data_IF_338399463769
#
_entry.id   IF_338399463769
#
_cell.length_a   1.000
_cell.length_b   1.000
_cell.length_c   1.000
_cell.angle_alpha   90.00
_cell.angle_beta   90.00
_cell.angle_gamma   90.00
#
_symmetry.space_group_name_H-M   'P 1'
#
loop_
_entity.id
_entity.type
_entity.pdbx_description
1 polymer ?
#
# COMPACT_ATOMS: atom_id res chain seq x y z
N UNK A 1 -22.39 5.15 10.39
CA UNK A 1 -22.30 5.54 9.50
C UNK A 1 -22.75 7.20 9.39
N UNK A 2 -22.82 8.18 10.35
CA UNK A 2 -22.77 9.33 11.04
C UNK A 2 -21.32 10.11 10.63
N UNK A 3 -20.75 8.98 11.28
CA UNK A 3 -19.10 8.99 11.18
C UNK A 3 -18.65 9.42 10.08
N UNK A 4 -18.58 8.06 9.13
CA UNK A 4 -18.67 8.03 7.70
C UNK A 4 -18.90 9.36 7.01
N UNK A 5 -20.30 9.50 7.05
CA UNK A 5 -20.34 10.97 6.45
C UNK A 5 -19.84 12.13 6.85
N UNK A 6 -19.33 12.10 8.22
CA UNK A 6 -18.84 13.77 8.59
C UNK A 6 -17.24 13.38 8.35
N UNK A 7 -16.73 12.18 8.40
CA UNK A 7 -15.49 12.30 7.88
C UNK A 7 -14.72 12.99 6.55
N UNK A 8 -15.99 12.29 5.40
CA UNK A 8 -16.15 12.77 3.57
C UNK A 8 -16.59 14.05 3.71
N UNK A 9 -16.91 14.85 4.29
CA UNK A 9 -17.14 16.46 4.18
C UNK A 9 -15.52 17.53 3.93
N UNK A 10 -15.81 17.79 3.47
CA UNK A 10 -14.77 18.76 3.00
C UNK A 10 -14.74 19.97 3.78
N UNK A 11 -13.73 20.39 4.65
CA UNK A 11 -13.60 21.78 5.44
C UNK A 11 -13.00 22.78 5.16
N UNK A 12 -12.95 24.02 5.23
CA UNK A 12 -12.20 25.33 5.08
C UNK A 12 -11.00 24.58 6.07
N UNK A 13 -10.84 24.85 7.37
CA UNK A 13 -11.03 25.06 8.25
C UNK A 13 -9.11 23.82 8.29
N UNK A 14 -9.39 22.96 7.17
CA UNK A 14 -8.30 21.42 6.21
C UNK A 14 -8.16 21.77 5.50
N UNK A 15 -7.78 23.46 4.79
CA UNK A 15 -7.73 23.35 3.13
C UNK A 15 -8.64 23.23 2.38
N UNK A 16 -9.52 23.06 2.41
CA UNK A 16 -10.72 22.36 1.42
C UNK A 16 -10.72 20.81 1.83
N UNK A 17 -10.23 20.25 2.59
CA UNK A 17 -10.00 18.75 2.18
C UNK A 17 -10.59 17.64 3.17
N UNK A 18 -10.84 16.59 3.24
CA UNK A 18 -11.39 15.79 4.31
C UNK A 18 -10.00 14.96 5.23
N UNK A 19 -10.37 14.54 6.35
CA UNK A 19 -9.85 14.22 7.71
C UNK A 19 -9.06 13.05 6.68
N UNK A 20 -7.91 12.57 5.95
CA UNK A 20 -7.37 11.07 6.03
C UNK A 20 -7.28 10.44 7.37
N UNK A 21 -8.24 8.98 7.39
CA UNK A 21 -8.50 8.15 8.12
C UNK A 21 -8.56 6.81 7.71
N UNK A 22 -7.98 6.31 9.07
CA UNK A 22 -8.02 4.27 8.90
C UNK A 22 -8.79 4.05 9.37
N UNK A 23 -9.20 2.94 9.09
CA UNK A 23 -10.53 2.22 9.84
C UNK A 23 -9.30 0.53 10.17
N UNK A 24 -8.77 0.12 10.64
CA UNK A 24 -8.46 -1.35 11.01
C UNK A 24 -9.42 -2.49 11.48
N UNK A 25 -9.60 -3.38 10.96
CA UNK A 25 -10.48 -4.58 11.10
C UNK A 25 -9.82 -5.92 11.27
N UNK A 26 -10.16 -6.85 12.07
CA UNK A 26 -9.11 -8.55 12.27
C UNK A 26 -10.04 -9.14 11.63
N UNK A 27 -9.43 -10.50 11.90
CA UNK A 27 -9.89 -11.88 11.90
C UNK A 27 -9.82 -12.22 13.39
N UNK A 28 -10.16 -12.99 13.95
CA UNK A 28 -10.31 -13.83 15.36
C UNK A 28 -8.94 -13.86 15.59
N UNK A 29 -7.90 -14.55 15.27
CA UNK A 29 -6.34 -14.91 15.79
C UNK A 29 -5.65 -13.48 15.84
N UNK A 30 -5.87 -12.38 15.17
CA UNK A 30 -5.47 -11.41 15.00
C UNK A 30 -5.96 -10.70 16.08
N UNK A 31 -7.05 -10.51 16.27
CA UNK A 31 -7.56 -9.73 17.30
C UNK A 31 -7.47 -10.27 18.82
N UNK A 32 -7.15 -11.95 19.00
CA UNK A 32 -6.95 -12.25 20.27
C UNK A 32 -5.61 -12.33 20.55
N UNK A 33 -5.00 -12.34 19.55
CA UNK A 33 -3.13 -11.75 19.55
C UNK A 33 -3.21 -10.16 20.15
N UNK A 34 -3.70 -9.66 19.95
CA UNK A 34 -3.62 -8.32 19.84
C UNK A 34 -4.56 -7.65 21.17
N UNK A 35 -5.66 -8.34 21.63
CA UNK A 35 -6.32 -7.42 22.74
C UNK A 35 -6.52 -8.70 23.87
N UNK A 36 -6.03 -9.81 23.43
CA UNK A 36 -6.40 -11.11 24.42
C UNK A 36 -6.07 -10.66 25.51
N UNK A 37 -5.38 -9.97 25.93
CA UNK A 37 -4.54 -9.54 27.48
C UNK A 37 -4.82 -8.07 27.91
N UNK A 38 -5.86 -7.12 26.86
CA UNK A 38 -6.21 -5.99 26.98
C UNK A 38 -7.64 -6.29 28.13
N UNK A 39 -7.61 -5.06 29.31
CA UNK A 39 -8.82 -4.96 30.18
C UNK A 39 -8.97 -4.08 30.18
N UNK A 40 -10.62 -3.40 30.13
CA UNK A 40 -11.07 -2.58 30.34
C UNK A 40 -11.06 -1.89 31.74
N UNK A 41 -11.44 -0.71 31.94
CA UNK A 41 -11.33 -0.04 33.34
C UNK A 41 -12.15 -0.44 34.36
N UNK A 42 -13.36 -1.28 33.89
CA UNK A 42 -14.25 -2.08 34.52
C UNK A 42 -13.80 -3.49 34.64
N UNK A 43 -12.55 -3.70 34.72
CA UNK A 43 -12.23 -5.11 34.70
C UNK A 43 -12.68 -6.11 33.20
N UNK A 44 -13.53 -5.68 32.69
CA UNK A 44 -14.25 -6.75 31.24
C UNK A 44 -12.53 -7.04 30.53
N UNK A 45 -12.95 -8.03 29.46
CA UNK A 45 -12.09 -8.11 28.22
C UNK A 45 -13.15 -7.65 27.04
N UNK A 46 -12.11 -7.66 26.00
CA UNK A 46 -12.75 -7.25 24.37
C UNK A 46 -13.44 -9.01 24.44
N UNK A 47 -14.47 -8.81 23.42
CA UNK A 47 -15.18 -9.79 23.55
C UNK A 47 -15.43 -9.82 21.62
N UNK A 48 -14.56 -10.86 21.13
CA UNK A 48 -14.41 -11.48 19.97
C UNK A 48 -15.95 -11.22 18.95
N UNK A 49 -17.34 -12.24 19.71
CA UNK A 49 -18.18 -12.04 18.36
C UNK A 49 -18.93 -11.03 18.51
N UNK A 50 -19.14 -9.86 19.54
CA UNK A 50 -19.22 -8.39 19.48
C UNK A 50 -18.51 -7.49 18.47
N UNK A 51 -17.45 -7.32 18.67
CA UNK A 51 -16.62 -7.19 17.48
C UNK A 51 -16.25 -7.43 16.30
N UNK A 52 -16.58 -8.81 15.92
CA UNK A 52 -16.76 -9.79 14.69
C UNK A 52 -18.04 -9.29 13.96
N UNK A 53 -19.07 -9.12 14.79
CA UNK A 53 -20.64 -8.78 14.31
C UNK A 53 -20.29 -7.28 13.78
N UNK A 54 -19.64 -6.24 14.43
CA UNK A 54 -19.98 -5.26 14.53
C UNK A 54 -19.12 -4.53 12.92
N UNK A 55 -17.96 -4.73 13.07
CA UNK A 55 -16.93 -4.85 11.73
C UNK A 55 -17.28 -5.38 10.52
N UNK A 56 -17.77 -6.56 10.68
CA UNK A 56 -18.70 -7.20 8.89
C UNK A 56 -20.16 -6.22 9.27
N UNK A 57 -20.61 -6.11 9.95
CA UNK A 57 -22.00 -4.63 9.68
C UNK A 57 -21.67 -3.72 9.25
N UNK A 58 -20.68 -3.52 9.63
CA UNK A 58 -19.84 -2.12 9.09
C UNK A 58 -19.59 -1.84 7.82
N UNK A 59 -18.40 -3.09 7.50
CA UNK A 59 -17.94 -3.49 6.16
C UNK A 59 -18.88 -3.79 5.24
N UNK A 60 -20.13 -4.15 5.22
CA UNK A 60 -21.32 -4.72 4.14
C UNK A 60 -21.84 -3.72 4.40
N UNK A 61 -22.32 -3.01 5.02
CA UNK A 61 -23.14 -1.40 4.59
C UNK A 61 -21.63 -0.71 4.18
N UNK A 62 -20.88 -0.29 4.22
CA UNK A 62 -20.01 0.67 3.72
C UNK A 62 -20.08 0.19 2.41
N UNK A 63 -19.73 -1.25 1.74
CA UNK A 63 -19.68 -1.71 0.74
C UNK A 63 -20.62 -1.75 -0.32
N UNK A 64 -22.31 -1.44 0.41
CA UNK A 64 -23.27 -1.17 -0.45
C UNK A 64 -23.32 0.65 -0.50
N UNK A 65 -22.96 1.22 0.56
CA UNK A 65 -23.32 2.43 0.40
C UNK A 65 -22.33 2.72 -0.79
N UNK A 66 -20.99 2.55 -1.19
CA UNK A 66 -20.19 3.33 -2.06
C UNK A 66 -20.43 2.97 -3.37
N UNK A 67 -21.47 1.83 -3.41
CA UNK A 67 -22.18 1.76 -4.93
C UNK A 67 -23.25 2.66 -5.71
N UNK A 68 -23.54 3.92 -4.08
CA UNK A 68 -24.63 4.76 -4.35
C UNK A 68 -23.89 5.96 -4.26
N UNK A 69 -22.85 6.46 -3.55
CA UNK A 69 -22.39 7.69 -3.29
C UNK A 69 -20.61 7.39 -3.70
N UNK A 70 -20.06 8.34 -3.59
CA UNK A 70 -18.38 8.28 -3.48
C UNK A 70 -18.45 8.62 -1.58
N UNK A 71 -17.56 7.47 -1.23
CA UNK A 71 -17.14 7.68 -0.07
C UNK A 71 -15.26 7.25 0.26
N UNK A 72 -14.46 8.38 -0.19
CA UNK A 72 -12.99 8.08 -0.36
C UNK A 72 -12.65 7.47 1.54
N UNK A 73 -13.09 7.98 2.47
CA UNK A 73 -12.81 7.75 3.94
C UNK A 73 -13.72 7.22 5.00
N UNK A 74 -13.72 6.29 5.43
CA UNK A 74 -12.38 5.59 6.08
C UNK A 74 -11.67 5.13 4.93
N UNK A 75 -10.23 4.78 5.13
CA UNK A 75 -9.51 3.82 4.62
C UNK A 75 -9.95 2.38 5.12
N UNK A 76 -10.14 1.13 4.80
CA UNK A 76 -10.43 0.25 5.98
C UNK A 76 -9.48 -0.98 5.61
N UNK A 77 -8.87 -1.56 6.48
CA UNK A 77 -7.65 -2.60 6.35
C UNK A 77 -8.39 -3.85 7.02
N UNK A 78 -8.58 -5.05 6.16
CA UNK A 78 -8.77 -5.96 7.49
C UNK A 78 -7.35 -6.95 7.20
N UNK A 79 -6.81 -7.02 8.48
CA UNK A 79 -5.94 -7.80 9.17
C UNK A 79 -5.95 -9.59 9.37
N UNK A 80 -5.69 -9.88 8.32
CA UNK A 80 -5.71 -11.60 8.63
C UNK A 80 -4.13 -12.35 9.17
N UNK A 81 -4.50 -13.24 9.68
CA UNK A 81 -2.82 -14.05 10.30
C UNK A 81 -3.34 -15.47 9.09
N UNK A 82 -2.30 -15.39 8.63
CA UNK A 82 -1.56 -16.83 7.75
C UNK A 82 -0.95 -17.56 8.73
N UNK A 83 -0.97 -19.08 7.97
CA UNK A 83 0.40 -19.46 8.01
C UNK A 83 1.45 -19.83 7.19
N UNK A 84 2.45 -20.98 7.40
CA UNK A 84 3.77 -20.38 7.13
C UNK A 84 3.68 -20.86 5.55
N UNK A 85 2.39 -21.37 4.91
CA UNK A 85 2.39 -21.70 3.95
C UNK A 85 1.62 -20.49 2.54
N UNK A 86 0.85 -19.26 3.41
CA UNK A 86 0.29 -18.56 3.50
C UNK A 86 -1.21 -18.64 3.48
N UNK A 87 -1.71 -19.62 3.82
CA UNK A 87 -3.45 -20.17 4.05
C UNK A 87 -4.07 -19.06 5.14
N UNK A 88 -5.04 -19.08 5.15
CA UNK A 88 -5.83 -17.65 6.23
C UNK A 88 -5.91 -19.24 7.01
N UNK A 89 -6.05 -18.31 8.58
CA UNK A 89 -6.17 -19.32 9.64
C UNK A 89 -7.47 -19.37 9.96
N UNK A 90 -8.22 -18.12 10.02
CA UNK A 90 -9.57 -18.06 9.83
C UNK A 90 -10.55 -18.25 8.86
N UNK A 91 -10.87 -18.84 8.29
CA UNK A 91 -12.08 -19.70 7.18
C UNK A 91 -13.04 -18.68 7.09
N UNK A 92 -13.94 -18.55 8.26
CA UNK A 92 -15.04 -17.81 8.22
C UNK A 92 -14.73 -16.38 7.67
N UNK A 93 -13.50 -15.98 8.04
CA UNK A 93 -12.82 -14.56 8.06
C UNK A 93 -12.65 -14.67 6.26
N UNK A 94 -11.94 -15.68 5.68
CA UNK A 94 -11.70 -15.42 4.70
C UNK A 94 -12.94 -15.32 3.70
N UNK A 95 -13.93 -16.91 3.72
CA UNK A 95 -15.19 -16.69 3.48
C UNK A 95 -16.04 -15.31 3.01
N UNK A 96 -15.77 -14.82 3.85
CA UNK A 96 -16.56 -13.08 4.41
C UNK A 96 -16.09 -12.03 3.99
N UNK A 97 -14.96 -12.10 3.29
CA UNK A 97 -14.09 -11.39 2.53
C UNK A 97 -13.94 -11.78 0.91
N UNK A 98 -14.11 -12.60 0.88
CA UNK A 98 -14.49 -13.06 -0.67
C UNK A 98 -15.94 -12.67 -0.81
N UNK A 99 -17.10 -13.20 -0.03
CA UNK A 99 -18.35 -12.58 -0.41
C UNK A 99 -18.55 -10.73 -0.71
N UNK A 100 -17.63 -10.24 0.20
CA UNK A 100 -17.96 -8.78 -0.01
C UNK A 100 -17.12 -8.33 -1.23
N UNK A 101 -16.03 -8.40 -1.86
CA UNK A 101 -15.20 -8.62 -3.06
C UNK A 101 -16.12 -8.87 -4.13
N UNK A 102 -16.97 -9.95 -3.66
CA UNK A 102 -17.63 -10.04 -4.78
C UNK A 102 -19.07 -9.59 -5.54
N UNK A 103 -19.30 -8.55 -4.40
CA UNK A 103 -20.25 -7.17 -4.13
C UNK A 103 -19.34 -6.13 -4.52
N UNK A 104 -18.04 -5.65 -4.43
CA UNK A 104 -17.67 -4.20 -4.49
C UNK A 104 -16.89 -4.75 -3.64
N UNK A 105 -15.81 -3.73 -3.70
CA UNK A 105 -14.48 -4.07 -2.96
C UNK A 105 -14.55 -2.24 -2.23
N UNK A 106 -14.87 -2.32 -1.17
CA UNK A 106 -14.71 -1.26 0.38
C UNK A 106 -13.89 -1.18 0.96
N UNK A 107 -12.97 -2.27 1.11
CA UNK A 107 -11.61 -2.23 1.96
C UNK A 107 -10.42 -3.11 1.23
N UNK A 108 -9.60 -3.53 2.04
CA UNK A 108 -8.37 -3.95 1.87
C UNK A 108 -7.54 -5.36 2.88
N UNK A 109 -7.28 -6.27 2.05
CA UNK A 109 -6.57 -7.04 2.77
C UNK A 109 -5.28 -6.98 3.19
N UNK A 110 -5.08 -7.12 4.57
CA UNK A 110 -3.67 -7.04 4.96
C UNK A 110 -3.20 -8.49 5.65
N UNK A 111 -2.12 -9.21 5.31
CA UNK A 111 -1.75 -10.34 5.08
C UNK A 111 -0.64 -10.44 5.93
N UNK A 112 -0.95 -10.84 7.23
CA UNK A 112 0.31 -10.70 8.36
C UNK A 112 0.91 -12.58 8.56
N UNK A 113 1.88 -12.90 9.12
CA UNK A 113 2.02 -14.20 9.82
C UNK A 113 2.08 -14.24 11.03
N UNK A 114 2.15 -12.67 11.68
CA UNK A 114 2.35 -11.86 13.05
C UNK A 114 1.60 -11.29 13.61
N UNK A 115 0.92 -11.15 14.57
CA UNK A 115 0.30 -9.99 15.13
C UNK A 115 1.04 -9.08 15.55
N UNK A 116 2.48 -8.69 15.42
CA UNK A 116 3.69 -8.04 15.85
C UNK A 116 3.59 -6.79 14.54
N UNK A 117 2.44 -6.68 13.57
CA UNK A 117 2.64 -6.09 12.65
C UNK A 117 1.47 -5.70 12.33
N UNK A 118 0.96 -3.97 12.07
CA UNK A 118 -0.27 -3.35 11.14
C UNK A 118 -0.29 -3.23 10.22
N UNK A 119 -1.08 -2.55 9.46
CA UNK A 119 -0.82 -1.77 7.90
C UNK A 119 -0.86 -0.69 8.38
N UNK A 120 -0.37 1.01 8.18
CA UNK A 120 -1.45 2.12 8.29
C UNK A 120 -2.27 2.22 6.98
N UNK A 121 -2.86 3.10 6.87
CA UNK A 121 -3.40 3.90 5.61
C UNK A 121 -2.96 3.61 4.34
N UNK A 122 -1.40 3.65 4.06
CA UNK A 122 -0.80 3.61 2.91
C UNK A 122 -0.17 2.16 2.74
N UNK A 123 -0.53 1.29 3.52
CA UNK A 123 -0.44 -0.19 3.80
C UNK A 123 1.33 -0.24 4.38
N UNK A 124 1.76 0.70 4.91
CA UNK A 124 3.15 0.46 5.78
C UNK A 124 2.93 -0.51 6.39
N UNK A 125 3.99 -1.36 6.39
CA UNK A 125 4.16 -1.94 8.05
C UNK A 125 4.42 -1.60 9.05
N UNK A 126 3.92 -1.74 10.32
CA UNK A 126 4.11 -0.87 11.56
C UNK A 126 4.44 -2.31 12.54
N UNK A 127 5.96 -2.02 13.02
CA UNK A 127 6.11 -3.58 13.87
C UNK A 127 4.94 -2.63 15.23
N UNK A 128 4.35 -3.58 15.96
CA UNK A 128 3.45 -2.91 16.89
C UNK A 128 4.21 -2.74 18.08
N UNK A 129 5.32 -3.82 18.18
CA UNK A 129 6.01 -4.24 19.33
C UNK A 129 7.03 -2.36 19.62
N UNK A 130 7.27 -1.90 18.70
CA UNK A 130 7.94 -0.38 18.86
C UNK A 130 7.42 1.11 19.18
N UNK A 131 5.70 0.90 19.55
CA UNK A 131 4.64 1.21 19.67
C UNK A 131 4.46 0.96 21.01
N UNK A 132 4.03 1.93 21.96
CA UNK A 132 3.72 2.26 23.42
C UNK A 132 2.62 2.64 23.45
N UNK A 133 1.92 1.70 23.84
CA UNK A 133 0.49 1.89 24.05
C UNK A 133 0.69 3.14 25.69
N UNK A 134 0.29 3.80 25.01
CA UNK A 134 -0.62 4.80 26.26
C UNK A 134 -2.40 4.99 26.31
N UNK A 135 -2.61 4.40 27.24
CA UNK A 135 -3.67 4.37 27.96
C UNK A 135 -5.09 5.76 27.55
N UNK A 136 -4.41 6.83 28.03
CA UNK A 136 -4.84 8.01 28.16
C UNK A 136 -5.11 8.07 26.44
N UNK A 137 -4.02 8.06 25.44
CA UNK A 137 -4.00 8.97 24.08
C UNK A 137 -4.17 8.44 23.22
N UNK A 138 -4.74 6.92 23.31
CA UNK A 138 -4.68 5.97 21.62
C UNK A 138 -3.25 5.40 21.44
N UNK A 139 -3.05 5.25 20.41
CA UNK A 139 -1.43 4.63 19.61
C UNK A 139 -0.55 5.53 19.86
N UNK A 140 0.44 5.66 20.36
CA UNK A 140 1.05 6.96 20.67
C UNK A 140 2.97 6.19 20.60
N UNK A 141 3.52 6.47 19.46
CA UNK A 141 4.49 6.16 19.28
C UNK A 141 4.75 5.20 17.89
N UNK A 142 3.42 5.46 16.68
CA UNK A 142 3.50 4.37 15.37
C UNK A 142 4.76 5.67 14.72
N UNK A 143 6.07 5.80 14.89
CA UNK A 143 6.57 6.42 14.21
C UNK A 143 6.95 6.48 12.70
N UNK A 144 6.70 5.46 12.51
CA UNK A 144 6.64 5.39 10.55
C UNK A 144 5.31 5.73 10.03
N UNK A 145 5.69 5.27 8.85
CA UNK A 145 5.17 6.67 7.73
C UNK A 145 5.53 6.98 6.55
N UNK A 146 5.06 7.35 5.39
CA UNK A 146 6.40 8.11 4.34
C UNK A 146 6.14 9.42 4.65
N UNK A 147 7.76 9.85 4.64
CA UNK A 147 7.97 11.55 4.49
C UNK A 147 8.28 11.91 2.84
N UNK A 148 8.65 11.13 2.45
CA UNK A 148 8.06 11.44 0.24
C UNK A 148 7.88 10.58 -0.13
N UNK A 149 7.04 10.71 -1.29
CA UNK A 149 6.32 9.83 -2.18
C UNK A 149 6.93 10.45 -3.55
N UNK A 150 7.47 9.45 -4.70
CA UNK A 150 7.52 9.66 -6.07
C UNK A 150 6.98 8.84 -6.80
N UNK A 151 6.26 8.81 -7.23
CA UNK A 151 5.30 7.80 -7.99
C UNK A 151 5.73 7.97 -9.65
N UNK A 152 5.81 6.39 -9.77
CA UNK A 152 6.19 6.53 -11.58
C UNK A 152 5.26 5.60 -11.88
N UNK A 153 5.14 6.15 -12.99
CA UNK A 153 4.07 5.96 -14.31
C UNK A 153 4.54 4.77 -15.32
N UNK A 154 3.97 3.39 -14.58
CA UNK A 154 4.69 2.56 -15.32
C UNK A 154 4.15 2.24 -16.40
N UNK A 155 3.09 2.73 -17.09
CA UNK A 155 2.73 2.52 -18.35
C UNK A 155 3.10 3.42 -18.82
N UNK A 156 3.76 4.58 -19.07
CA UNK A 156 4.12 6.37 -19.28
C UNK A 156 6.02 4.81 -19.84
N UNK A 157 6.68 3.87 -18.93
CA UNK A 157 8.12 3.80 -18.51
C UNK A 157 8.34 2.65 -19.26
N UNK A 158 7.27 1.99 -19.96
CA UNK A 158 6.84 0.81 -20.52
C UNK A 158 7.22 1.17 -22.07
N UNK A 159 6.05 2.15 -22.30
CA UNK A 159 5.74 2.28 -23.45
C UNK A 159 7.41 2.75 -24.03
N UNK A 160 8.07 3.87 -23.01
CA UNK A 160 9.12 4.67 -23.18
C UNK A 160 10.23 3.70 -23.81
N UNK A 161 10.61 2.42 -22.98
CA UNK A 161 10.96 1.41 -22.86
C UNK A 161 11.34 1.04 -24.13
N UNK A 162 9.74 0.59 -24.65
CA UNK A 162 9.63 0.05 -25.88
C UNK A 162 10.12 0.76 -27.20
N UNK A 163 10.11 2.02 -27.11
CA UNK A 163 10.50 3.04 -28.02
C UNK A 163 11.69 2.91 -28.44
N UNK A 164 13.14 2.32 -26.98
CA UNK A 164 14.21 2.22 -27.27
C UNK A 164 14.53 0.56 -27.46
N UNK A 165 14.17 -0.11 -27.94
CA UNK A 165 14.14 -1.32 -28.13
C UNK A 165 14.20 -1.30 -29.98
N UNK A 166 15.62 -1.88 -30.13
CA UNK A 166 16.27 -1.95 -31.75
C UNK A 166 14.90 -3.03 -32.54
N UNK A 167 14.17 -3.77 -31.95
CA UNK A 167 13.50 -4.67 -33.09
C UNK A 167 12.00 -3.93 -32.67
N UNK A 168 11.97 -2.98 -32.00
CA UNK A 168 10.44 -2.67 -32.08
C UNK A 168 9.71 -2.33 -33.10
N UNK A 169 10.25 -1.69 -33.71
CA UNK A 169 9.56 -1.10 -35.08
C UNK A 169 9.10 -1.96 -36.05
N UNK A 170 8.77 -3.01 -36.17
CA UNK A 170 8.56 -3.90 -36.78
C UNK A 170 6.89 -4.65 -36.22
N UNK A 171 6.81 -4.43 -34.50
CA UNK A 171 5.99 -4.89 -33.65
C UNK A 171 5.20 -3.65 -32.93
N UNK A 172 4.69 -2.68 -33.93
CA UNK A 172 3.62 -1.67 -33.58
C UNK A 172 2.29 -1.75 -34.45
N UNK A 173 0.96 -1.82 -33.91
CA UNK A 173 0.26 -2.06 -34.95
C UNK A 173 0.00 -0.05 -35.01
N UNK A 174 -0.13 -0.09 -36.35
CA UNK A 174 -0.45 1.53 -36.55
C UNK A 174 -1.69 2.06 -35.99
N UNK A 175 -2.58 1.00 -36.10
CA UNK A 175 -3.83 1.70 -36.42
C UNK A 175 -4.28 2.15 -35.00
N UNK A 176 -3.70 1.28 -33.80
CA UNK A 176 -4.06 1.34 -32.53
C UNK A 176 -3.42 1.20 -31.41
N UNK A 177 -1.67 2.07 -32.09
CA UNK A 177 -1.20 2.34 -31.33
C UNK A 177 -0.23 1.05 -30.06
N UNK A 178 -0.67 0.10 -30.36
CA UNK A 178 -0.87 -1.23 -29.41
C UNK A 178 0.36 -2.23 -29.70
N UNK A 179 1.25 -2.58 -28.77
CA UNK A 179 2.43 -3.36 -28.88
C UNK A 179 1.89 -4.81 -29.56
N UNK A 180 2.14 -4.65 -30.78
CA UNK A 180 1.79 -6.51 -30.94
C UNK A 180 3.10 -7.71 -30.60
N UNK A 181 4.08 -7.40 -29.61
CA UNK A 181 4.51 -9.02 -29.21
C UNK A 181 3.95 -9.85 -28.63
N UNK A 182 4.17 -10.89 -29.06
CA UNK A 182 3.88 -12.26 -29.01
C UNK A 182 3.72 -12.24 -26.91
N UNK A 183 2.53 -12.36 -26.90
CA UNK A 183 2.23 -12.45 -24.71
C UNK A 183 3.20 -12.74 -24.31
N UNK A 184 3.95 -14.04 -24.89
CA UNK A 184 4.85 -15.36 -24.18
C UNK A 184 6.23 -14.64 -24.44
N UNK A 185 6.41 -13.71 -24.99
CA UNK A 185 7.95 -12.72 -24.77
C UNK A 185 8.07 -12.41 -23.59
N UNK A 186 7.15 -11.93 -22.55
CA UNK A 186 7.33 -11.76 -21.04
C UNK A 186 8.00 -12.94 -20.34
N UNK A 187 8.09 -14.43 -20.47
CA UNK A 187 8.40 -15.58 -20.07
C UNK A 187 9.99 -15.59 -20.83
N UNK A 188 10.47 -14.35 -21.72
CA UNK A 188 11.82 -14.95 -22.15
C UNK A 188 13.30 -13.99 -21.26
N UNK A 189 14.07 -14.49 -21.07
CA UNK A 189 15.25 -13.84 -20.59
C UNK A 189 15.75 -12.17 -20.96
N UNK A 190 16.06 -12.38 -22.59
CA UNK A 190 16.12 -10.96 -23.00
C UNK A 190 15.60 -10.15 -22.51
N UNK A 191 13.89 -10.46 -23.15
CA UNK A 191 12.67 -9.37 -22.91
C UNK A 191 12.37 -8.84 -21.12
N UNK A 192 13.34 -9.79 -20.43
CA UNK A 192 12.62 -9.40 -19.42
C UNK A 192 13.97 -8.56 -18.70
N UNK A 193 15.31 -8.68 -19.49
CA UNK A 193 16.54 -8.29 -18.48
C UNK A 193 16.45 -6.59 -19.15
N UNK A 194 16.08 -6.82 -20.56
CA UNK A 194 15.81 -5.28 -21.15
C UNK A 194 14.69 -4.53 -20.17
N UNK A 195 13.66 -4.75 -19.75
CA UNK A 195 13.17 -4.28 -19.09
C UNK A 195 13.21 -4.07 -17.73
N UNK A 196 13.38 -5.01 -17.21
CA UNK A 196 14.77 -4.82 -15.69
C UNK A 196 15.81 -3.52 -15.87
N UNK A 197 16.95 -3.42 -16.82
CA UNK A 197 17.25 -2.97 -17.10
C UNK A 197 16.94 -1.18 -16.94
N UNK A 198 15.74 -1.08 -18.24
CA UNK A 198 15.05 0.39 -18.24
C UNK A 198 14.57 0.86 -16.83
N UNK A 199 14.37 0.29 -16.26
CA UNK A 199 13.79 0.28 -15.00
C UNK A 199 14.83 0.79 -13.79
N UNK A 200 15.76 -0.08 -13.69
CA UNK A 200 16.98 0.21 -13.43
C UNK A 200 17.51 1.81 -13.29
N UNK A 201 17.70 2.25 -14.59
CA UNK A 201 18.03 3.25 -15.11
C UNK A 201 17.47 4.65 -14.79
N UNK A 202 16.05 4.37 -14.36
CA UNK A 202 14.80 5.60 -14.25
C UNK A 202 15.06 5.56 -12.68
N UNK A 203 14.85 5.03 -11.58
CA UNK A 203 15.24 5.22 -10.31
C UNK A 203 16.55 5.83 -9.83
N UNK A 204 17.15 5.83 -10.40
CA UNK A 204 18.80 6.56 -9.64
C UNK A 204 18.03 7.63 -9.55
N UNK A 205 17.59 8.43 -10.90
CA UNK A 205 16.93 9.62 -10.61
C UNK A 205 16.03 10.42 -9.64
N UNK A 206 15.49 9.19 -9.61
CA UNK A 206 14.21 9.20 -8.26
C UNK A 206 15.08 9.17 -6.84
N UNK A 207 16.19 8.43 -6.89
CA UNK A 207 16.29 8.00 -5.37
C UNK A 207 17.86 9.42 -5.10
N UNK A 208 18.20 10.06 -6.35
CA UNK A 208 18.54 11.46 -6.31
C UNK A 208 17.63 12.39 -5.94
N UNK A 209 16.61 12.60 -6.08
CA UNK A 209 15.56 13.55 -5.61
C UNK A 209 15.12 12.98 -4.46
N UNK A 210 14.79 12.15 -4.08
CA UNK A 210 14.76 11.71 -2.91
C UNK A 210 15.59 11.59 -1.93
N UNK A 211 16.58 12.00 -1.85
CA UNK A 211 17.83 12.08 -1.16
C UNK A 211 18.21 13.28 -0.87
N UNK A 212 17.88 14.60 -1.90
CA UNK A 212 17.86 15.42 -1.64
C UNK A 212 16.95 16.10 -0.69
N UNK A 213 15.77 15.36 -1.16
CA UNK A 213 14.36 15.88 -0.54
C UNK A 213 14.75 15.15 1.18
N UNK A 214 15.71 14.06 1.67
CA UNK A 214 15.70 13.77 2.70
C UNK A 214 16.55 14.63 3.74
N UNK A 215 17.34 15.42 2.72
CA UNK A 215 18.55 16.15 3.34
C UNK A 215 17.73 17.69 3.81
N UNK A 216 17.00 17.85 2.48
CA UNK A 216 15.84 19.11 3.37
C UNK A 216 14.97 19.13 4.45
N UNK A 217 14.35 17.52 4.28
CA UNK A 217 13.71 17.16 5.76
C UNK A 217 14.23 17.39 7.02
N UNK A 218 15.67 16.87 7.14
CA UNK A 218 16.85 17.28 8.25
C UNK A 218 17.28 18.72 8.24
N UNK A 219 17.45 19.09 7.51
CA UNK A 219 18.00 20.33 7.69
C UNK A 219 16.63 21.41 8.08
N UNK A 220 15.98 21.41 7.96
CA UNK A 220 14.19 22.00 8.51
C UNK A 220 14.41 21.28 9.98
N UNK A 221 13.88 20.03 10.13
CA UNK A 221 14.27 19.54 11.51
C UNK A 221 15.55 19.81 12.44
N UNK A 222 17.07 20.26 12.02
CA UNK A 222 17.73 20.63 12.93
C UNK A 222 17.74 22.02 13.21
N UNK A 223 16.44 22.68 12.49
CA UNK A 223 16.19 24.35 12.35
C UNK A 223 15.05 24.22 13.05
N UNK A 224 14.46 23.57 13.64
CA UNK A 224 13.49 23.83 14.57
C UNK A 224 11.88 23.95 14.12
N UNK A 225 11.31 23.47 12.53
CA UNK A 225 10.71 23.77 11.53
C UNK A 225 9.63 22.91 11.77
N UNK A 226 10.31 21.50 12.54
CA UNK A 226 8.85 20.61 12.78
C UNK A 226 8.53 20.36 14.34
N UNK A 227 7.61 20.74 14.59
CA UNK A 227 7.21 20.92 16.39
C UNK A 227 7.19 19.37 16.43
N UNK A 228 6.81 18.74 15.55
CA UNK A 228 5.87 17.48 15.71
C UNK A 228 7.36 16.55 16.05
N UNK A 229 8.37 16.64 15.09
CA UNK A 229 9.84 15.84 15.07
C UNK A 229 10.59 16.21 16.40
N UNK A 230 10.32 18.24 16.67
CA UNK A 230 11.38 18.22 18.22
C UNK A 230 10.57 17.81 19.56
N UNK A 231 9.40 17.60 19.40
CA UNK A 231 8.77 17.21 20.22
C UNK A 231 8.64 15.11 20.45
N UNK A 232 9.15 15.02 19.58
CA UNK A 232 9.55 13.50 19.85
C UNK A 232 8.44 12.61 19.27
N UNK A 233 7.03 13.37 18.77
CA UNK A 233 6.40 12.27 18.49
C UNK A 233 6.40 11.49 17.48
N UNK A 234 7.72 11.68 16.19
CA UNK A 234 7.45 11.40 15.16
C UNK A 234 9.15 11.32 15.15
N UNK A 235 9.57 10.54 14.42
CA UNK A 235 11.13 9.87 14.26
C UNK A 235 11.32 9.74 12.55
N UNK A 236 12.37 11.06 12.27
CA UNK A 236 11.97 11.22 10.57
C UNK A 236 13.18 10.17 10.00
N UNK A 237 13.90 9.04 10.69
CA UNK A 237 14.55 7.87 10.55
C UNK A 237 14.04 6.64 10.20
N UNK A 238 13.00 6.69 10.94
CA UNK A 238 12.04 5.79 10.93
C UNK A 238 10.84 5.45 10.03
N UNK A 239 11.11 6.88 9.05
CA UNK A 239 9.86 7.19 8.28
C UNK A 239 10.29 6.60 6.54
N UNK A 240 9.62 6.25 5.61
CA UNK A 240 10.07 6.02 4.04
C UNK A 240 10.00 6.71 3.13
N UNK A 241 10.81 6.83 2.47
CA UNK A 241 11.35 7.37 0.95
C UNK A 241 10.68 6.50 -0.06
N UNK A 242 9.05 6.72 -0.18
CA UNK A 242 8.55 5.56 -1.11
C UNK A 242 8.38 5.91 -2.63
N UNK A 243 8.98 4.77 -3.07
CA UNK A 243 8.47 4.83 -4.87
C UNK A 243 7.42 4.29 -4.75
N UNK A 244 6.20 4.88 -5.13
CA UNK A 244 5.14 5.07 -5.49
C UNK A 244 5.03 4.25 -6.98
N UNK A 245 4.12 3.51 -6.99
CA UNK A 245 3.89 2.79 -8.57
C UNK A 245 2.30 2.72 -8.67
N UNK A 246 2.01 3.36 -10.26
CA UNK A 246 1.05 3.34 -11.21
C UNK A 246 0.89 2.63 -12.30
N UNK A 247 0.12 2.93 -13.48
CA UNK A 247 -0.47 2.46 -13.98
C UNK A 247 0.08 0.78 -14.49
N UNK A 248 0.06 0.26 -13.53
CA UNK A 248 1.20 -1.58 -13.40
C UNK A 248 0.04 -2.01 -14.35
N UNK A 249 -1.54 -2.09 -14.61
CA UNK A 249 -2.71 -2.95 -15.44
C UNK A 249 -2.27 -2.52 -16.57
N UNK A 250 -2.55 -1.08 -16.94
CA UNK A 250 -2.41 -0.50 -18.05
C UNK A 250 -0.75 -0.85 -19.10
N UNK A 251 -0.05 -0.68 -18.47
CA UNK A 251 1.62 -1.30 -18.40
C UNK A 251 1.30 -3.04 -19.18
N UNK A 252 1.24 -3.66 -18.30
CA UNK A 252 0.37 -4.87 -18.66
C UNK A 252 -0.74 -5.10 -19.86
N UNK A 253 -1.83 -4.35 -20.24
CA UNK A 253 -2.61 -4.36 -21.25
C UNK A 253 -1.87 -3.52 -22.65
N UNK A 254 -0.94 -2.75 -22.61
CA UNK A 254 -0.14 -2.34 -23.41
C UNK A 254 0.84 -3.17 -24.15
N UNK A 255 1.22 -4.16 -22.95
CA UNK A 255 2.01 -5.36 -23.78
C UNK A 255 0.74 -6.10 -24.25
N UNK A 256 -0.17 -6.91 -24.55
CA UNK A 256 -0.94 -7.43 -24.93
C UNK A 256 -1.27 -8.68 -23.77
N UNK A 257 -1.01 -8.31 -22.45
CA UNK A 257 -1.52 -8.89 -21.43
C UNK A 257 -3.05 -9.06 -21.22
N UNK A 258 -3.63 -10.07 -20.42
CA UNK A 258 -4.96 -9.98 -19.46
C UNK A 258 -4.25 -9.75 -17.93
N UNK A 259 -4.96 -8.44 -17.23
CA UNK A 259 -4.48 -8.51 -15.74
C UNK A 259 -5.63 -9.26 -15.09
N UNK A 260 -5.20 -10.51 -15.43
CA UNK A 260 -5.96 -11.76 -13.98
C UNK A 260 -4.73 -12.63 -13.48
N UNK A 261 -5.38 -13.78 -13.42
CA UNK A 261 -4.10 -14.64 -12.35
C UNK A 261 -3.64 -15.83 -13.49
N UNK A 262 -3.17 -15.34 -14.75
CA UNK A 262 -2.48 -15.83 -15.46
C UNK A 262 -1.00 -15.92 -15.35
N UNK A 263 -0.42 -16.55 -16.11
CA UNK A 263 1.26 -16.95 -16.04
C UNK A 263 2.42 -15.93 -16.58
N UNK A 264 1.66 -15.00 -17.46
CA UNK A 264 1.86 -14.01 -18.39
C UNK A 264 1.91 -12.69 -17.14
N UNK A 265 0.62 -12.34 -16.95
CA UNK A 265 0.52 -10.93 -15.73
C UNK A 265 1.58 -11.03 -14.65
N UNK A 266 1.58 -12.38 -13.73
CA UNK A 266 2.19 -12.67 -13.10
C UNK A 266 3.48 -12.70 -12.79
N UNK A 267 4.22 -12.84 -14.08
CA UNK A 267 5.65 -12.46 -14.40
C UNK A 267 6.32 -11.63 -14.45
N UNK A 268 5.40 -10.15 -15.10
CA UNK A 268 5.22 -9.06 -15.41
C UNK A 268 5.18 -8.61 -13.89
N UNK A 269 4.20 -8.79 -13.29
CA UNK A 269 4.72 -7.90 -11.64
C UNK A 269 5.16 -8.34 -11.13
N UNK A 270 5.94 -10.13 -10.91
CA UNK A 270 7.35 -9.97 -9.90
C UNK A 270 8.41 -9.25 -10.58
N UNK A 271 8.13 -9.47 -12.06
CA UNK A 271 9.58 -8.25 -12.55
C UNK A 271 9.77 -7.14 -12.17
N UNK A 272 8.40 -6.43 -12.15
CA UNK A 272 8.76 -5.37 -11.78
C UNK A 272 8.66 -5.29 -10.58
N UNK A 273 8.22 -5.62 -9.16
CA UNK A 273 8.18 -5.25 -7.77
C UNK A 273 9.62 -5.73 -7.30
N UNK A 274 10.09 -6.92 -7.86
CA UNK A 274 11.66 -7.38 -7.82
C UNK A 274 12.60 -6.76 -8.02
N UNK A 275 12.66 -5.96 -9.03
CA UNK A 275 13.40 -4.69 -9.81
C UNK A 275 13.22 -3.30 -8.84
N UNK A 276 12.28 -2.98 -8.50
CA UNK A 276 11.94 -2.23 -7.58
C UNK A 276 12.83 -2.40 -5.97
N UNK A 277 12.33 -3.78 -5.43
CA UNK A 277 12.85 -3.70 -4.28
C UNK A 277 14.53 -3.95 -4.56
N UNK A 278 14.71 -4.48 -5.11
CA UNK A 278 16.41 -4.69 -5.59
C UNK A 278 16.79 -3.18 -5.69
N UNK A 279 15.99 -2.34 -5.86
CA UNK A 279 16.92 -0.90 -6.42
C UNK A 279 16.70 -0.16 -4.67
N UNK A 280 15.46 -0.43 -4.09
CA UNK A 280 15.37 -0.08 -2.71
C UNK A 280 16.61 -0.63 -2.11
N UNK A 281 16.48 -1.51 -1.95
CA UNK A 281 17.87 -2.46 -0.85
C UNK A 281 19.45 -1.85 -1.26
N UNK A 282 19.50 -1.56 -2.58
CA UNK A 282 21.00 -0.98 -3.02
C UNK A 282 21.24 0.63 -2.23
N UNK A 283 20.03 1.35 -2.34
CA UNK A 283 20.00 2.72 -1.99
C UNK A 283 19.35 3.03 -0.68
N UNK A 284 19.15 2.03 0.27
CA UNK A 284 18.99 2.18 1.26
C UNK A 284 20.02 3.16 2.68
N UNK A 285 19.82 3.75 3.17
CA UNK A 285 20.94 4.12 4.19
C UNK A 285 20.35 4.28 5.62
N UNK A 286 21.19 4.41 6.73
CA UNK A 286 20.54 4.83 7.55
C UNK A 286 19.73 5.98 7.94
N UNK A 287 19.80 6.74 7.23
CA UNK A 287 18.73 8.01 7.83
C UNK A 287 17.65 8.07 6.19
N UNK A 288 17.66 7.26 5.00
CA UNK A 288 17.32 7.34 4.26
C UNK A 288 16.76 5.90 3.93
N UNK A 289 15.37 5.68 4.38
CA UNK A 289 14.68 4.18 4.15
C UNK A 289 13.80 3.81 2.92
N UNK A 290 14.04 2.93 2.40
CA UNK A 290 12.73 2.85 0.72
C UNK A 290 12.02 1.78 1.36
N UNK A 291 10.61 1.93 0.48
CA UNK A 291 9.31 1.19 0.70
C UNK A 291 9.19 1.41 -0.88
N UNK A 292 7.98 0.41 -1.48
CA UNK A 292 7.30 0.61 -2.84
C UNK A 292 5.74 0.58 -2.04
N UNK A 293 4.56 1.11 -3.06
CA UNK A 293 3.74 1.32 -2.52
C UNK A 293 2.95 1.51 -3.89
N UNK A 294 2.10 0.92 -4.43
CA UNK A 294 0.95 0.89 -5.49
C UNK A 294 0.09 1.93 -4.91
N UNK A 295 0.09 2.89 -5.39
CA UNK A 295 -0.55 4.30 -5.01
C UNK A 295 -2.25 3.69 -5.53
N UNK A 296 -3.49 3.80 -4.96
CA UNK A 296 -4.55 3.61 -5.40
C UNK A 296 -4.52 4.73 -6.52
N UNK A 297 -5.58 3.68 -7.08
CA UNK A 297 -5.84 4.54 -8.79
C UNK A 297 -7.81 5.13 -7.96
N UNK A 298 -7.67 6.28 -7.92
CA UNK A 298 -8.92 6.94 -7.77
C UNK A 298 -10.23 7.01 -9.12
#
# INVERSE_FOLDING_TARGET
QQVTYSINQIAGARGMQSPFTNFSFFDKYFFEGMFGEFVFPDGTKPEWNSTNWLQRRYLHWLNQERLKCILTFPVCSYACLTDKEGNFKDLDTFHFICNEYAQGNSFFTYLSRSVDSLSSCCRLQNAVQENTFNTTNGQIGIMTGSKNVITLDLNRIIQDWQHTWSDYKDHIDVDTNKCCFPVDWITHKDFQEGIKKYIENIPERVYLYQYAYNDLMHWCKDHHLYAAYDAGFINLDKQYLTIGINGLNQAAEYLGMECNNNIYYKTFCRLIFSTIKEQNKKHKTKTAQFNTEQVPAE
#
